data_IF_596038353074
#
_entry.id   IF_596038353074
#
_cell.length_a   1.000
_cell.length_b   1.000
_cell.length_c   1.000
_cell.angle_alpha   90.00
_cell.angle_beta   90.00
_cell.angle_gamma   90.00
#
_symmetry.space_group_name_H-M   'P 1'
#
loop_
_entity.id
_entity.type
_entity.pdbx_description
1 polymer ?
#
# COMPACT_ATOMS: atom_id res chain seq x y z
N UNK A 1 -21.62 -52.28 -23.56
CA UNK A 1 -21.30 -51.72 -22.41
C UNK A 1 -20.21 -50.91 -22.06
N UNK A 2 -19.37 -50.73 -23.38
CA UNK A 2 -17.96 -50.27 -23.06
C UNK A 2 -17.64 -48.29 -23.20
N UNK A 3 -18.68 -48.38 -23.30
CA UNK A 3 -18.79 -46.10 -23.76
C UNK A 3 -19.11 -45.68 -22.14
N UNK A 4 -19.16 -45.89 -21.56
CA UNK A 4 -19.28 -45.66 -19.75
C UNK A 4 -18.27 -45.42 -19.31
N UNK A 5 -17.05 -45.76 -19.52
CA UNK A 5 -15.74 -45.45 -18.70
C UNK A 5 -15.41 -44.16 -19.83
N UNK A 6 -15.26 -44.21 -21.06
CA UNK A 6 -15.12 -42.71 -21.70
C UNK A 6 -16.02 -41.87 -21.34
N UNK A 7 -17.30 -41.72 -21.29
CA UNK A 7 -18.20 -40.97 -20.49
C UNK A 7 -17.43 -40.02 -18.94
N UNK A 8 -17.02 -41.01 -18.48
CA UNK A 8 -16.73 -40.47 -17.28
C UNK A 8 -15.64 -40.00 -17.53
N UNK A 9 -14.50 -40.27 -18.79
CA UNK A 9 -13.44 -39.42 -18.03
C UNK A 9 -13.76 -38.25 -18.81
N UNK A 10 -14.15 -38.14 -20.12
CA UNK A 10 -15.08 -36.62 -20.27
C UNK A 10 -15.07 -35.71 -19.48
N UNK A 11 -16.32 -36.73 -18.65
CA UNK A 11 -16.83 -35.50 -17.77
C UNK A 11 -15.60 -35.06 -16.64
N UNK A 12 -14.83 -35.70 -16.18
CA UNK A 12 -13.70 -35.82 -14.97
C UNK A 12 -12.70 -35.03 -15.98
N UNK A 13 -12.38 -35.13 -17.38
CA UNK A 13 -11.51 -33.82 -18.02
C UNK A 13 -12.20 -32.15 -18.18
N UNK A 14 -13.15 -32.63 -18.15
CA UNK A 14 -14.36 -31.01 -18.05
C UNK A 14 -14.61 -30.76 -17.02
N UNK A 15 -14.53 -31.24 -15.53
CA UNK A 15 -14.45 -30.65 -14.13
C UNK A 15 -13.07 -30.18 -13.99
N UNK A 16 -11.93 -30.50 -14.70
CA UNK A 16 -10.95 -29.76 -14.75
C UNK A 16 -10.33 -28.57 -15.01
N UNK A 17 -10.95 -28.40 -16.43
CA UNK A 17 -10.92 -27.18 -16.53
C UNK A 17 -12.00 -26.18 -16.40
N UNK A 18 -12.84 -26.26 -15.49
CA UNK A 18 -13.50 -25.16 -14.92
C UNK A 18 -13.11 -24.57 -13.50
N UNK A 19 -11.72 -25.22 -13.16
CA UNK A 19 -11.09 -24.30 -12.19
C UNK A 19 -9.83 -22.82 -12.98
N UNK A 20 -10.48 -22.27 -14.32
CA UNK A 20 -9.37 -21.27 -14.63
C UNK A 20 -9.67 -20.02 -14.12
N UNK A 21 -11.21 -19.76 -12.98
CA UNK A 21 -11.74 -18.24 -12.54
C UNK A 21 -11.34 -18.14 -11.15
N UNK A 22 -10.62 -18.69 -10.39
CA UNK A 22 -9.47 -17.88 -9.40
C UNK A 22 -8.36 -17.55 -9.05
N UNK A 23 -8.72 -16.65 -10.44
CA UNK A 23 -7.18 -15.88 -10.44
C UNK A 23 -7.03 -14.34 -9.34
N UNK A 24 -6.46 -14.97 -8.57
CA UNK A 24 -6.12 -13.65 -6.98
C UNK A 24 -5.88 -12.63 -7.94
N UNK A 25 -6.92 -11.59 -7.79
CA UNK A 25 -6.87 -10.30 -8.02
C UNK A 25 -5.98 -9.21 -6.87
N UNK A 26 -4.85 -9.15 -7.15
CA UNK A 26 -3.69 -8.05 -5.65
C UNK A 26 -4.18 -6.78 -6.53
N UNK A 27 -4.52 -6.29 -5.61
CA UNK A 27 -4.37 -4.87 -5.60
C UNK A 27 -2.63 -4.31 -5.68
N UNK A 28 -2.76 -3.83 -6.58
CA UNK A 28 -1.12 -3.05 -6.87
C UNK A 28 -0.82 -1.47 -6.50
N UNK A 29 -0.09 -1.23 -5.08
CA UNK A 29 0.40 -0.06 -4.78
C UNK A 29 1.30 0.72 -5.39
N UNK A 30 1.43 1.84 -5.60
CA UNK A 30 2.79 2.44 -6.02
C UNK A 30 2.95 3.71 -5.02
N UNK A 31 4.06 4.13 -5.14
CA UNK A 31 4.73 6.23 -4.82
C UNK A 31 4.37 5.47 -3.18
N UNK A 32 4.37 6.99 -2.88
CA UNK A 32 4.76 7.00 -1.21
C UNK A 32 3.13 6.65 -0.31
N UNK A 33 3.67 5.19 0.24
CA UNK A 33 2.67 5.07 1.15
C UNK A 33 3.00 5.63 2.58
N UNK A 34 2.06 6.25 3.05
CA UNK A 34 2.43 6.92 4.53
C UNK A 34 1.30 5.83 5.56
N UNK A 35 2.10 5.61 6.56
CA UNK A 35 1.86 4.67 7.87
C UNK A 35 0.95 6.33 8.47
N UNK A 36 -0.60 5.56 8.99
CA UNK A 36 -1.10 6.45 9.76
C UNK A 36 -0.40 7.01 10.90
N UNK A 37 0.69 6.05 12.13
CA UNK A 37 1.30 6.31 12.92
C UNK A 37 2.02 7.73 12.35
N UNK A 38 2.59 8.00 11.25
CA UNK A 38 3.75 8.47 11.16
C UNK A 38 2.77 9.81 10.93
N UNK A 39 1.75 9.78 9.54
CA UNK A 39 1.22 10.75 9.63
C UNK A 39 0.37 11.77 10.92
N UNK A 40 0.01 10.83 11.96
CA UNK A 40 -0.88 11.29 12.90
C UNK A 40 0.92 12.16 13.89
N UNK A 41 2.18 12.26 13.99
CA UNK A 41 3.20 12.70 14.53
C UNK A 41 3.78 14.00 13.83
N UNK A 42 3.09 14.36 12.49
CA UNK A 42 3.43 15.29 12.11
C UNK A 42 2.98 16.60 12.67
N UNK A 43 3.79 17.67 12.98
CA UNK A 43 3.37 19.12 13.40
C UNK A 43 4.09 20.09 12.90
N UNK A 44 3.35 21.16 13.02
CA UNK A 44 3.92 22.29 12.11
C UNK A 44 5.35 22.96 13.11
N UNK A 45 6.38 23.09 12.30
CA UNK A 45 7.67 23.43 13.02
C UNK A 45 8.43 22.45 12.80
N UNK A 46 8.20 21.31 12.88
CA UNK A 46 9.21 20.34 12.32
C UNK A 46 10.33 20.22 11.28
N UNK A 47 11.35 20.06 11.14
CA UNK A 47 12.37 20.18 10.24
C UNK A 47 12.51 19.34 9.47
N UNK A 48 12.78 19.84 8.27
CA UNK A 48 13.07 18.84 6.57
C UNK A 48 13.33 17.45 6.94
N UNK A 49 14.78 17.65 7.64
CA UNK A 49 14.89 16.46 8.44
C UNK A 49 13.97 15.60 9.13
N UNK A 50 13.49 16.10 10.03
CA UNK A 50 12.56 15.25 11.21
C UNK A 50 11.46 14.69 9.66
N UNK A 51 10.96 15.06 9.08
CA UNK A 51 9.83 15.29 8.03
C UNK A 51 10.10 14.04 7.10
N UNK A 52 11.53 13.60 6.93
CA UNK A 52 12.18 12.66 5.94
C UNK A 52 11.96 11.32 6.78
N UNK A 53 12.32 11.46 7.99
CA UNK A 53 12.51 10.22 9.11
C UNK A 53 11.46 9.75 9.08
N UNK A 54 10.39 10.64 9.02
CA UNK A 54 9.01 10.34 9.49
C UNK A 54 8.21 9.59 8.25
N UNK A 55 7.86 10.09 7.11
CA UNK A 55 7.24 10.22 5.97
C UNK A 55 8.53 9.32 5.15
N UNK A 56 9.59 9.26 5.28
CA UNK A 56 10.54 8.63 4.11
C UNK A 56 10.52 10.28 2.92
N UNK A 57 11.06 9.43 1.85
CA UNK A 57 11.50 10.39 0.77
C UNK A 57 9.96 10.92 -0.47
N UNK A 58 9.85 12.46 -0.18
CA UNK A 58 8.64 12.83 -0.81
C UNK A 58 9.19 12.45 -2.43
N UNK A 59 7.79 11.37 -3.33
CA UNK A 59 7.64 11.54 -4.77
C UNK A 59 7.79 12.86 -5.74
N UNK A 60 7.83 13.89 -5.52
CA UNK A 60 8.02 15.06 -6.24
C UNK A 60 8.52 16.28 -4.98
N UNK A 61 9.89 16.61 -5.47
CA UNK A 61 10.41 17.74 -4.18
C UNK A 61 11.00 18.32 -5.74
N UNK A 62 10.40 19.58 -6.12
CA UNK A 62 10.92 20.58 -7.22
C UNK A 62 12.03 21.04 -6.95
N UNK A 63 13.13 21.06 -7.57
CA UNK A 63 13.97 22.37 -7.30
C UNK A 63 13.67 23.67 -7.73
N UNK A 64 12.67 24.25 -8.45
CA UNK A 64 11.89 25.45 -8.36
C UNK A 64 11.21 25.31 -7.03
N UNK A 65 10.77 25.16 -6.35
CA UNK A 65 9.67 24.87 -5.30
C UNK A 65 10.13 24.55 -3.89
N UNK A 66 11.28 24.73 -3.70
CA UNK A 66 11.94 23.98 -2.02
C UNK A 66 10.95 23.87 -0.73
N UNK A 67 9.98 25.22 -1.09
CA UNK A 67 8.85 25.09 0.35
C UNK A 67 8.02 24.05 -0.22
N UNK A 68 8.15 23.24 -1.48
CA UNK A 68 7.17 22.47 -1.41
C UNK A 68 7.44 20.67 -1.20
N UNK A 69 6.96 20.14 -1.11
CA UNK A 69 7.00 18.58 -1.10
C UNK A 69 5.39 17.95 -1.29
N UNK A 70 5.58 16.86 -2.27
CA UNK A 70 4.34 16.62 -2.50
C UNK A 70 4.66 14.47 -2.62
N UNK A 71 3.83 14.29 -1.39
CA UNK A 71 3.80 12.64 -1.11
C UNK A 71 2.68 12.07 -1.67
N UNK A 72 2.84 10.93 -3.43
CA UNK A 72 1.61 10.87 -4.37
C UNK A 72 1.80 9.54 -3.86
N UNK A 73 0.39 9.08 -4.29
CA UNK A 73 0.38 7.41 -4.08
C UNK A 73 -1.03 6.64 -4.80
N UNK A 74 -0.70 5.87 -5.53
CA UNK A 74 -1.41 5.08 -6.26
C UNK A 74 -1.96 4.06 -6.03
N UNK A 75 -3.41 3.48 -6.09
CA UNK A 75 -3.52 2.08 -6.29
C UNK A 75 -4.75 1.81 -7.19
N UNK A 76 -4.37 0.73 -7.77
CA UNK A 76 -4.92 0.02 -8.83
C UNK A 76 -5.92 -1.33 -8.27
N UNK A 77 -6.69 -1.75 -8.35
CA UNK A 77 -7.56 -2.91 -8.19
C UNK A 77 -7.24 -3.96 -8.49
N UNK A 78 -6.84 -4.18 -10.05
CA UNK A 78 -6.52 -4.87 -11.01
C UNK A 78 -5.61 -4.30 -12.22
N UNK A 79 -5.12 -5.17 -12.99
CA UNK A 79 -4.60 -4.76 -14.33
C UNK A 79 -5.41 -3.65 -15.24
N UNK A 80 -6.90 -4.24 -15.01
CA UNK A 80 -8.24 -3.58 -15.58
C UNK A 80 -9.01 -2.78 -14.75
N UNK A 81 -8.72 -2.63 -13.54
CA UNK A 81 -9.23 -1.77 -12.56
C UNK A 81 -8.99 -0.29 -12.48
N UNK A 82 -9.56 0.86 -12.53
CA UNK A 82 -9.69 2.04 -12.09
C UNK A 82 -8.38 2.45 -11.03
N UNK A 83 -7.25 3.15 -11.65
CA UNK A 83 -6.59 3.75 -10.66
C UNK A 83 -7.15 5.08 -10.30
N UNK A 84 -6.77 4.63 -8.69
CA UNK A 84 -6.97 5.55 -7.53
C UNK A 84 -5.89 6.34 -7.29
N UNK A 85 -5.73 7.69 -7.25
CA UNK A 85 -4.59 8.68 -6.57
C UNK A 85 -4.89 9.74 -5.52
N UNK A 86 -3.90 9.64 -4.39
CA UNK A 86 -4.14 10.60 -3.50
C UNK A 86 -2.57 11.44 -3.43
N UNK A 87 -2.86 12.11 -3.06
CA UNK A 87 -1.80 13.30 -3.02
C UNK A 87 -2.01 14.06 -1.63
N UNK A 88 -0.83 13.67 -0.79
CA UNK A 88 -0.34 14.61 0.44
C UNK A 88 0.48 15.73 0.27
N UNK A 89 0.01 17.03 0.28
CA UNK A 89 1.58 17.99 0.06
C UNK A 89 1.77 18.93 1.30
N UNK A 90 3.06 18.64 1.36
CA UNK A 90 3.37 19.70 2.91
C UNK A 90 4.16 20.96 2.58
N UNK A 91 4.15 21.84 2.80
CA UNK A 91 4.42 23.60 2.94
C UNK A 91 5.43 23.91 3.71
N UNK A 92 6.53 24.03 3.43
CA UNK A 92 7.86 24.47 4.31
C UNK A 92 7.98 26.09 4.26
N UNK A 93 8.10 26.49 5.16
CA UNK A 93 9.12 27.57 5.24
C UNK A 93 10.61 27.78 6.03
N UNK A 94 11.02 28.01 5.07
CA UNK A 94 12.85 27.60 5.39
C UNK A 94 12.93 26.22 5.14
N UNK A 95 13.04 25.99 6.56
CA UNK A 95 13.68 25.02 6.96
C UNK A 95 12.58 23.96 7.95
N UNK A 96 11.47 24.62 8.15
CA UNK A 96 10.17 24.40 9.21
C UNK A 96 9.15 24.06 8.35
N UNK A 97 8.76 22.67 8.87
CA UNK A 97 7.08 22.61 8.32
C UNK A 97 5.80 23.75 9.11
N UNK A 98 5.30 24.20 7.67
CA UNK A 98 4.45 25.09 8.09
C UNK A 98 3.14 24.49 8.13
N UNK A 99 2.52 23.69 7.38
CA UNK A 99 1.21 23.21 7.05
C UNK A 99 1.41 21.56 5.98
N UNK A 100 0.35 21.19 5.93
CA UNK A 100 0.02 20.07 5.12
C UNK A 100 -1.21 19.70 5.05
N UNK A 101 -1.43 19.12 3.73
CA UNK A 101 -2.73 18.97 3.44
C UNK A 101 -3.15 18.03 2.04
N UNK A 102 -4.15 17.89 1.93
CA UNK A 102 -4.18 15.91 0.97
C UNK A 102 -5.09 14.76 1.91
N UNK A 103 -4.77 14.01 0.79
CA UNK A 103 -5.14 12.41 1.37
C UNK A 103 -4.20 11.42 1.03
N UNK A 104 -4.09 10.53 1.67
CA UNK A 104 -2.96 9.13 1.65
C UNK A 104 -3.93 7.86 1.74
N UNK A 105 -3.27 6.54 1.70
CA UNK A 105 -4.03 5.35 1.85
C UNK A 105 -3.68 5.07 3.17
N UNK A 106 -4.04 5.51 4.18
CA UNK A 106 -3.43 4.76 5.81
C UNK A 106 -4.40 3.66 5.88
N UNK A 107 -5.40 3.49 5.55
CA UNK A 107 -6.18 1.86 5.65
C UNK A 107 -5.97 1.04 5.18
N UNK A 108 -5.13 1.38 3.80
CA UNK A 108 -4.78 0.10 2.98
C UNK A 108 -3.14 -0.73 3.51
N UNK A 109 -2.45 0.81 4.16
CA UNK A 109 -1.09 0.06 4.69
C UNK A 109 -1.00 -0.41 5.71
N UNK A 110 -2.23 -0.22 7.27
CA UNK A 110 -2.76 -1.31 8.27
C UNK A 110 -2.84 -2.38 7.36
N UNK A 111 -3.78 -2.84 6.34
CA UNK A 111 -3.61 -3.77 6.06
C UNK A 111 -2.93 -4.52 5.07
N UNK A 112 -2.16 -3.80 4.14
CA UNK A 112 -0.53 -4.01 3.97
C UNK A 112 0.03 -5.02 5.10
N UNK A 113 0.45 -4.14 5.90
CA UNK A 113 1.57 -4.48 7.14
C UNK A 113 0.69 -5.55 8.04
N UNK A 114 -0.19 -5.74 7.97
CA UNK A 114 -1.17 -6.62 8.82
C UNK A 114 -0.52 -8.26 7.63
N UNK A 115 -0.95 -7.86 6.14
CA UNK A 115 -0.68 -8.85 5.54
C UNK A 115 0.65 -9.28 5.60
N UNK A 116 1.37 -8.25 5.25
CA UNK A 116 3.12 -8.85 5.40
C UNK A 116 3.77 -9.63 6.46
N UNK A 117 2.95 -8.93 7.96
CA UNK A 117 2.84 -9.80 9.10
C UNK A 117 2.81 -11.54 9.13
N UNK A 118 1.94 -11.59 8.18
CA UNK A 118 1.12 -12.69 8.12
C UNK A 118 1.84 -13.76 7.18
N UNK A 119 3.10 -13.01 6.45
CA UNK A 119 3.17 -14.28 5.34
C UNK A 119 4.47 -13.70 5.47
N UNK A 120 5.02 -12.69 6.14
CA UNK A 120 6.58 -12.66 6.08
C UNK A 120 7.51 -12.75 7.28
N UNK A 121 8.95 -13.09 7.57
CA UNK A 121 9.89 -13.38 8.29
C UNK A 121 10.15 -12.49 8.99
N UNK A 122 9.13 -11.70 9.54
CA UNK A 122 9.37 -10.48 10.50
C UNK A 122 9.09 -11.21 11.83
N UNK A 123 10.41 -10.82 12.67
CA UNK A 123 10.34 -11.63 14.43
C UNK A 123 8.37 -10.75 14.97
N UNK A 124 8.28 -12.15 15.40
CA UNK A 124 7.00 -11.99 16.23
C UNK A 124 7.72 -10.89 17.72
N UNK A 125 6.75 -9.76 17.68
CA UNK A 125 7.01 -8.64 19.06
C UNK A 125 6.28 -9.57 20.16
N UNK A 126 7.51 -10.13 20.70
CA UNK A 126 7.23 -10.80 21.53
C UNK A 126 6.22 -9.67 22.42
N UNK A 127 5.24 -9.93 23.17
CA UNK A 127 4.32 -8.95 24.28
C UNK A 127 4.98 -9.55 25.44
N UNK A 128 5.92 -9.20 26.17
CA UNK A 128 6.74 -9.28 27.36
C UNK A 128 5.33 -8.58 28.19
N UNK A 129 4.37 -9.59 28.75
CA UNK A 129 3.74 -9.99 29.46
C UNK A 129 4.49 -8.79 30.94
N UNK A 130 4.26 -7.21 30.57
CA UNK A 130 4.42 -6.96 31.92
C UNK A 130 3.53 -7.15 33.13
N UNK A 131 3.90 -7.70 34.01
CA UNK A 131 3.50 -7.79 35.62
C UNK A 131 3.79 -6.91 36.54
#
# INVERSE_FOLDING_TARGET
>A
MRRLPKIAIALLVASLTAGCGILYKQPIYQGNLIEKSAADQLQAGMSRQQVLTLLGTPSIADPFHHERWDYTASQRANRRGTTHIKNMTLWFEGDSLSKWEGKYFAEQDEALAKKMRRFGNLPKEDKKKRR
#
